data_IF_262818936117
#
_entry.id   IF_262818936117
#
_cell.length_a   1.000
_cell.length_b   1.000
_cell.length_c   1.000
_cell.angle_alpha   90.00
_cell.angle_beta   90.00
_cell.angle_gamma   90.00
#
_symmetry.space_group_name_H-M   'P 1'
#
loop_
_entity.id
_entity.type
_entity.pdbx_description
1 polymer ?
#
# COMPACT_ATOMS: atom_id res chain seq x y z
N UNK A 1 -56.04 14.93 -19.65
CA UNK A 1 -54.46 15.15 -20.04
C UNK A 1 -54.01 16.22 -19.20
N UNK A 2 -52.53 15.77 -18.47
CA UNK A 2 -52.10 16.41 -17.90
C UNK A 2 -51.50 18.05 -18.68
N UNK A 3 -51.41 19.00 -18.36
CA UNK A 3 -50.49 20.25 -19.19
C UNK A 3 -49.39 20.06 -18.79
N UNK A 4 -48.29 19.62 -19.92
CA UNK A 4 -47.47 19.43 -19.84
C UNK A 4 -47.05 21.04 -20.14
N UNK A 5 -46.27 22.12 -18.98
CA UNK A 5 -45.75 23.22 -19.63
C UNK A 5 -44.67 23.41 -19.95
N UNK A 6 -44.29 23.55 -21.32
CA UNK A 6 -43.78 23.32 -22.59
C UNK A 6 -42.42 24.51 -21.88
N UNK A 7 -42.17 25.38 -20.97
CA UNK A 7 -41.39 26.63 -20.35
C UNK A 7 -40.99 26.04 -19.19
N UNK A 8 -40.56 24.93 -18.83
CA UNK A 8 -39.60 24.90 -17.89
C UNK A 8 -38.09 24.69 -17.84
N UNK A 9 -37.40 25.98 -17.33
CA UNK A 9 -35.98 25.58 -17.59
C UNK A 9 -35.78 24.13 -16.89
N UNK A 10 -34.61 23.33 -17.73
CA UNK A 10 -34.10 22.32 -16.86
C UNK A 10 -33.35 22.46 -15.92
N UNK A 11 -34.16 21.14 -14.95
CA UNK A 11 -33.11 21.31 -13.49
C UNK A 11 -31.68 21.19 -13.53
N UNK A 12 -30.95 21.87 -13.13
CA UNK A 12 -29.31 21.01 -13.24
C UNK A 12 -29.54 20.43 -11.54
N UNK A 13 -29.03 19.23 -12.48
CA UNK A 13 -28.78 18.35 -10.68
C UNK A 13 -26.76 18.17 -11.01
N UNK A 14 -26.28 18.60 -9.91
CA UNK A 14 -25.11 18.58 -9.88
C UNK A 14 -24.68 16.81 -8.46
N UNK A 15 -24.12 16.12 -8.57
CA UNK A 15 -23.98 14.66 -7.99
C UNK A 15 -22.39 14.33 -7.92
N UNK A 16 -21.73 13.92 -6.71
CA UNK A 16 -20.75 13.27 -6.86
C UNK A 16 -21.19 11.50 -6.75
N UNK A 17 -20.53 10.58 -7.99
CA UNK A 17 -20.97 9.41 -7.54
C UNK A 17 -18.98 8.91 -6.83
N UNK A 18 -19.52 7.51 -6.20
CA UNK A 18 -18.73 7.13 -5.51
C UNK A 18 -18.41 5.62 -5.77
N UNK A 19 -17.32 5.29 -5.59
CA UNK A 19 -17.47 3.55 -5.91
C UNK A 19 -16.23 2.77 -4.92
N UNK A 20 -15.99 1.91 -4.08
CA UNK A 20 -15.40 1.43 -3.49
C UNK A 20 -15.64 -0.46 -4.05
N UNK A 21 -14.42 -0.22 -4.30
CA UNK A 21 -14.14 -2.35 -4.53
C UNK A 21 -12.79 -2.56 -3.72
N UNK A 22 -13.13 -4.34 -3.32
CA UNK A 22 -12.41 -5.04 -2.70
C UNK A 22 -11.72 -6.02 -4.09
N UNK A 23 -10.47 -6.43 -3.44
CA UNK A 23 -9.70 -7.92 -3.80
C UNK A 23 -8.31 -8.46 -2.91
N UNK A 24 -8.97 -9.33 -2.86
CA UNK A 24 -7.15 -9.96 -1.85
C UNK A 24 -6.17 -9.72 -2.60
N UNK A 25 -4.92 -8.84 -1.86
CA UNK A 25 -3.60 -9.05 -1.68
C UNK A 25 -3.35 -10.65 -3.01
N UNK A 26 -2.71 -10.09 -3.76
CA UNK A 26 -1.55 -10.90 -4.91
C UNK A 26 -0.39 -10.95 -4.76
N UNK A 27 0.14 -9.46 -4.43
CA UNK A 27 1.65 -9.25 -3.90
C UNK A 27 1.52 -9.04 -1.97
N UNK A 28 2.60 -9.06 -1.57
CA UNK A 28 3.19 -8.63 -0.28
C UNK A 28 4.27 -7.81 -0.52
N UNK A 29 4.47 -6.71 -0.26
CA UNK A 29 5.70 -5.65 -0.22
C UNK A 29 6.27 -5.65 1.47
N UNK A 30 7.49 -6.15 1.75
CA UNK A 30 8.00 -5.45 3.03
C UNK A 30 9.24 -4.57 2.66
N UNK A 31 8.79 -3.94 4.15
CA UNK A 31 9.86 -3.43 4.04
C UNK A 31 10.97 -3.12 5.11
N UNK A 32 12.15 -2.91 4.94
CA UNK A 32 13.26 -3.71 5.87
C UNK A 32 14.32 -2.33 6.33
N UNK A 33 14.82 -2.45 7.03
CA UNK A 33 15.79 -1.29 7.60
C UNK A 33 16.82 -2.15 8.27
N UNK A 34 18.27 -1.83 7.85
CA UNK A 34 19.16 -2.16 8.44
C UNK A 34 20.30 -1.44 8.86
N UNK A 35 20.59 -1.35 10.04
CA UNK A 35 21.06 0.23 10.82
C UNK A 35 21.64 -0.22 11.84
N UNK A 36 23.10 0.93 11.99
CA UNK A 36 23.63 0.52 13.67
C UNK A 36 24.60 2.02 13.86
N UNK A 37 24.39 1.96 15.19
CA UNK A 37 25.11 3.40 15.57
C UNK A 37 26.01 3.12 16.64
N UNK A 38 27.15 4.00 16.75
CA UNK A 38 28.28 3.54 17.49
C UNK A 38 29.02 4.63 17.44
N UNK A 39 30.48 3.99 18.45
CA UNK A 39 31.53 5.65 18.27
C UNK A 39 32.56 5.06 17.16
N UNK A 40 32.83 4.22 16.16
CA UNK A 40 33.51 3.86 15.46
C UNK A 40 32.78 3.77 14.02
N UNK A 41 33.23 5.24 13.24
CA UNK A 41 32.16 4.58 11.54
C UNK A 41 32.52 3.65 11.38
N UNK A 42 33.85 3.27 10.29
CA UNK A 42 34.09 2.19 9.71
C UNK A 42 33.60 1.16 10.45
N UNK A 43 33.65 0.86 12.16
CA UNK A 43 33.49 -0.57 12.21
C UNK A 43 31.57 -0.77 11.83
N UNK A 44 30.59 0.13 12.44
CA UNK A 44 29.55 0.36 11.74
C UNK A 44 29.03 0.49 10.78
N UNK A 45 29.73 1.30 9.72
CA UNK A 45 29.57 0.97 8.04
C UNK A 45 30.01 -0.36 7.35
N UNK A 46 30.85 -1.25 8.08
CA UNK A 46 30.79 -2.49 7.84
C UNK A 46 30.33 -3.30 8.15
N UNK A 47 29.94 -3.14 9.28
CA UNK A 47 28.68 -3.71 9.80
C UNK A 47 27.39 -4.28 9.34
N UNK A 48 27.14 -2.94 9.06
CA UNK A 48 25.66 -2.60 8.14
C UNK A 48 25.86 -3.34 6.89
N UNK A 49 26.89 -3.14 5.99
CA UNK A 49 27.10 -3.44 4.79
C UNK A 49 27.09 -4.93 4.38
N UNK A 50 27.68 -5.77 5.54
CA UNK A 50 28.37 -7.30 5.81
C UNK A 50 26.70 -7.82 5.62
N UNK A 51 25.53 -7.41 6.52
CA UNK A 51 24.54 -7.71 6.67
C UNK A 51 23.66 -7.39 5.65
N UNK A 52 23.65 -6.43 4.88
CA UNK A 52 23.17 -6.35 3.49
C UNK A 52 23.29 -6.62 2.51
N UNK A 53 24.87 -7.16 3.00
CA UNK A 53 25.33 -8.27 1.65
C UNK A 53 24.92 -9.87 1.80
N UNK A 54 24.70 -10.29 2.98
CA UNK A 54 24.20 -11.52 3.17
C UNK A 54 22.65 -11.77 2.61
N UNK A 55 22.15 -10.69 3.48
CA UNK A 55 20.69 -10.93 3.07
C UNK A 55 19.99 -10.82 1.51
N UNK A 56 21.25 -9.82 0.73
CA UNK A 56 20.96 -9.65 -0.59
C UNK A 56 21.51 -11.07 -1.34
N UNK A 57 22.48 -11.76 -0.58
CA UNK A 57 22.90 -13.41 -1.31
C UNK A 57 21.62 -14.37 -1.05
N UNK A 58 20.94 -14.17 0.00
CA UNK A 58 19.40 -15.31 0.30
C UNK A 58 18.41 -14.66 -0.61
N UNK A 59 18.39 -13.58 -1.05
CA UNK A 59 17.15 -12.78 -2.20
C UNK A 59 17.55 -13.36 -3.53
N UNK A 60 19.00 -13.53 -3.66
CA UNK A 60 19.23 -13.48 -5.40
C UNK A 60 19.13 -15.16 -5.51
N UNK A 61 19.14 -15.72 -4.55
CA UNK A 61 18.50 -17.35 -4.27
C UNK A 61 16.98 -17.55 -4.72
N UNK A 62 16.24 -16.90 -4.08
CA UNK A 62 15.04 -16.55 -3.93
C UNK A 62 14.15 -15.66 -4.80
N UNK A 63 14.85 -14.93 -5.87
CA UNK A 63 14.31 -13.93 -6.92
C UNK A 63 15.51 -14.12 -8.27
N UNK A 64 15.42 -15.32 -8.55
CA UNK A 64 16.19 -15.61 -9.75
C UNK A 64 15.69 -14.97 -11.17
N UNK A 65 16.76 -14.72 -11.70
CA UNK A 65 16.10 -14.10 -12.98
C UNK A 65 15.79 -14.52 -14.01
N UNK A 66 15.48 -14.38 -15.50
CA UNK A 66 15.24 -15.18 -16.62
C UNK A 66 13.52 -15.91 -16.54
N UNK A 67 14.00 -17.31 -17.23
CA UNK A 67 12.99 -18.07 -16.89
C UNK A 67 11.49 -18.23 -16.12
N UNK A 68 12.58 -18.50 -15.11
CA UNK A 68 12.02 -18.60 -13.80
C UNK A 68 11.16 -17.75 -12.96
N UNK A 69 11.98 -16.27 -13.13
CA UNK A 69 11.31 -15.12 -12.59
C UNK A 69 9.54 -15.33 -12.74
N UNK A 70 9.15 -16.00 -13.11
CA UNK A 70 7.49 -15.70 -13.41
C UNK A 70 7.07 -16.53 -12.38
N UNK A 71 7.69 -17.49 -11.65
CA UNK A 71 6.73 -18.49 -10.75
C UNK A 71 7.96 -18.42 -9.24
N UNK A 72 8.90 -17.37 -9.32
CA UNK A 72 10.16 -17.18 -8.20
C UNK A 72 9.08 -16.73 -6.88
N UNK A 73 9.32 -17.36 -5.80
CA UNK A 73 8.24 -16.90 -4.42
C UNK A 73 8.65 -15.22 -4.52
N UNK A 74 9.81 -14.58 -4.41
CA UNK A 74 10.07 -13.31 -4.80
C UNK A 74 10.06 -12.59 -6.09
N UNK A 75 9.46 -11.39 -6.44
CA UNK A 75 8.96 -11.21 -7.38
C UNK A 75 9.92 -9.82 -8.03
N UNK A 76 10.89 -9.41 -6.69
CA UNK A 76 11.51 -8.02 -6.36
C UNK A 76 12.11 -7.79 -5.29
N UNK A 77 13.54 -7.37 -5.41
CA UNK A 77 13.56 -6.72 -4.16
C UNK A 77 14.68 -5.50 -5.07
N UNK A 78 15.00 -4.61 -4.09
CA UNK A 78 16.02 -3.54 -4.09
C UNK A 78 16.21 -3.24 -2.88
N UNK A 79 17.71 -3.18 -2.42
CA UNK A 79 18.86 -2.45 -1.98
C UNK A 79 18.90 -1.14 -2.17
N UNK A 80 18.71 -0.32 -1.07
CA UNK A 80 19.25 1.02 -1.29
C UNK A 80 20.65 1.83 -0.98
N UNK A 81 21.42 2.79 -1.09
CA UNK A 81 22.50 3.12 -1.25
C UNK A 81 22.41 3.31 0.28
N UNK A 82 24.22 2.65 1.19
CA UNK A 82 24.28 3.04 1.98
C UNK A 82 23.92 4.49 2.72
N UNK A 83 23.49 5.01 3.62
CA UNK A 83 23.71 6.06 4.18
C UNK A 83 24.05 6.02 5.49
N UNK A 84 24.85 7.62 5.38
CA UNK A 84 25.89 7.57 6.64
C UNK A 84 25.92 9.04 7.34
N UNK A 85 25.79 8.81 8.82
CA UNK A 85 25.54 10.76 9.74
C UNK A 85 26.14 10.14 10.52
N UNK A 86 26.99 11.54 11.36
CA UNK A 86 27.22 11.22 12.48
C UNK A 86 27.01 12.89 13.66
N UNK A 87 26.61 12.87 14.45
CA UNK A 87 26.32 13.86 15.73
C UNK A 87 26.89 13.88 16.69
N UNK A 88 27.25 15.13 17.13
CA UNK A 88 28.07 15.34 18.67
C UNK A 88 27.66 15.00 19.39
N UNK A 89 28.24 14.49 20.60
CA UNK A 89 27.35 13.73 21.69
C UNK A 89 26.97 14.50 22.72
N UNK A 90 25.96 15.05 22.95
CA UNK A 90 25.74 16.37 24.23
C UNK A 90 25.48 15.73 25.76
N UNK A 91 25.76 16.08 26.61
CA UNK A 91 25.29 15.88 28.11
C UNK A 91 23.81 16.32 28.25
N UNK A 92 23.53 16.17 29.31
CA UNK A 92 22.08 16.28 30.08
C UNK A 92 21.82 18.14 29.47
N UNK A 93 22.36 19.28 30.24
CA UNK A 93 22.26 20.03 29.73
C UNK A 93 22.75 20.50 28.41
N UNK A 94 22.85 20.05 27.42
CA UNK A 94 23.03 20.50 26.06
C UNK A 94 24.31 20.77 25.22
N UNK A 95 25.09 20.38 26.46
CA UNK A 95 26.84 20.64 25.38
C UNK A 95 27.45 19.40 24.99
N UNK A 96 28.56 19.74 24.78
CA UNK A 96 28.86 19.01 23.49
C UNK A 96 29.93 18.34 24.66
N UNK A 97 29.97 16.85 24.78
CA UNK A 97 31.01 16.42 25.13
C UNK A 97 32.39 15.70 24.77
N UNK A 98 32.30 16.47 23.53
CA UNK A 98 33.45 15.85 22.73
C UNK A 98 33.44 14.47 22.20
N UNK A 99 32.47 13.74 22.36
CA UNK A 99 32.32 12.40 21.47
C UNK A 99 31.55 12.67 20.28
N UNK A 100 31.34 11.62 19.63
CA UNK A 100 30.82 11.81 18.43
C UNK A 100 30.35 10.18 18.22
N UNK A 101 29.25 10.15 18.09
CA UNK A 101 28.16 9.02 17.63
C UNK A 101 28.12 8.93 16.14
N UNK A 102 28.22 8.01 15.36
CA UNK A 102 28.18 7.28 13.83
C UNK A 102 26.86 7.17 13.88
N UNK A 103 26.65 7.27 12.74
CA UNK A 103 25.18 6.35 12.16
C UNK A 103 25.72 5.73 10.81
N UNK A 104 24.96 4.34 10.34
CA UNK A 104 24.60 3.55 8.88
C UNK A 104 23.18 3.14 8.78
N UNK A 105 22.90 3.36 7.68
CA UNK A 105 21.49 2.51 7.33
C UNK A 105 21.37 2.38 5.74
N UNK A 106 20.90 0.83 5.52
CA UNK A 106 20.43 1.15 4.45
C UNK A 106 19.03 0.26 4.45
N UNK A 107 17.78 0.78 3.60
CA UNK A 107 16.85 0.13 3.22
C UNK A 107 16.47 -1.14 1.99
N UNK A 108 15.87 -2.00 2.17
CA UNK A 108 15.88 -2.89 1.92
C UNK A 108 14.20 -3.48 1.38
N UNK A 109 13.45 -3.32 0.03
CA UNK A 109 12.21 -3.51 -0.60
C UNK A 109 12.17 -4.95 -0.60
N UNK A 110 11.52 -6.11 -0.45
CA UNK A 110 11.08 -7.05 -0.66
C UNK A 110 9.91 -7.26 -1.40
N UNK A 111 9.55 -7.97 -2.62
CA UNK A 111 8.43 -7.83 -3.25
C UNK A 111 7.65 -9.79 -3.37
N UNK A 112 6.82 -9.76 -2.65
CA UNK A 112 6.36 -11.58 -2.26
C UNK A 112 5.28 -11.88 -3.14
N UNK A 113 5.55 -12.87 -3.74
CA UNK A 113 4.22 -13.83 -4.69
C UNK A 113 3.46 -15.01 -3.36
N UNK A 114 4.58 -15.47 -2.86
CA UNK A 114 4.60 -16.76 -1.97
C UNK A 114 4.73 -16.05 -0.58
N UNK A 115 2.97 -16.13 -0.10
CA UNK A 115 3.07 -15.32 0.83
C UNK A 115 3.59 -16.63 2.43
N UNK A 116 3.74 -17.85 2.38
CA UNK A 116 4.71 -18.63 3.08
C UNK A 116 5.87 -18.58 2.97
N UNK A 117 6.21 -17.76 2.09
CA UNK A 117 8.35 -17.25 2.31
C UNK A 117 8.27 -16.16 2.51
N UNK A 118 7.17 -14.84 2.41
CA UNK A 118 7.01 -14.60 3.48
C UNK A 118 6.49 -14.43 5.17
N UNK A 119 6.03 -15.13 5.55
CA UNK A 119 6.70 -15.43 6.79
C UNK A 119 7.75 -16.48 7.36
N UNK A 120 8.19 -17.16 6.35
CA UNK A 120 9.89 -17.58 6.23
C UNK A 120 10.73 -16.88 6.62
N UNK A 121 10.52 -15.71 5.81
CA UNK A 121 11.60 -14.91 5.26
C UNK A 121 11.15 -13.68 7.19
N UNK A 122 10.24 -13.46 7.67
CA UNK A 122 9.91 -12.42 8.60
C UNK A 122 10.93 -13.25 9.50
N UNK A 123 10.71 -14.55 9.91
CA UNK A 123 11.12 -15.27 10.90
C UNK A 123 12.53 -14.98 11.11
N UNK A 124 13.35 -15.56 9.72
CA UNK A 124 14.81 -15.43 9.66
C UNK A 124 15.24 -13.41 9.80
N UNK A 125 14.26 -12.65 9.32
CA UNK A 125 14.97 -11.42 9.70
C UNK A 125 14.56 -10.52 10.73
N UNK A 126 13.77 -11.12 12.01
CA UNK A 126 13.45 -11.15 13.09
C UNK A 126 14.67 -11.72 14.13
N UNK A 127 15.13 -12.13 13.90
CA UNK A 127 16.54 -12.81 14.39
C UNK A 127 17.78 -12.46 13.81
N UNK A 128 17.88 -11.73 12.77
CA UNK A 128 19.00 -11.05 11.95
C UNK A 128 19.39 -9.80 12.99
N UNK A 129 20.74 -9.99 13.58
CA UNK A 129 21.30 -8.42 13.86
C UNK A 129 21.21 -7.60 13.23
N UNK A 130 20.73 -6.60 13.52
CA UNK A 130 21.16 -4.91 12.73
C UNK A 130 19.63 -4.56 11.81
N UNK A 131 18.88 -5.37 12.07
CA UNK A 131 17.20 -5.52 11.21
C UNK A 131 16.59 -5.32 11.94
N UNK A 132 15.30 -4.15 11.26
CA UNK A 132 14.81 -4.12 11.44
C UNK A 132 13.43 -4.17 10.93
N UNK A 133 12.15 -5.41 10.55
CA UNK A 133 11.12 -4.99 9.82
C UNK A 133 9.91 -3.61 10.44
N UNK A 134 9.83 -2.81 8.87
CA UNK A 134 9.15 -1.64 9.45
C UNK A 134 7.84 -1.97 8.78
N UNK A 135 7.28 -2.88 8.14
CA UNK A 135 5.91 -3.14 7.78
C UNK A 135 5.63 -4.36 6.70
N UNK A 136 4.48 -5.06 6.21
CA UNK A 136 4.13 -5.44 4.96
C UNK A 136 3.18 -4.47 4.56
N UNK A 137 2.97 -4.60 3.48
CA UNK A 137 1.98 -3.66 2.55
C UNK A 137 1.46 -4.66 1.61
N UNK A 138 -0.08 -4.89 1.78
CA UNK A 138 -0.69 -5.56 0.67
C UNK A 138 -1.11 -5.11 -0.74
N UNK A 139 -0.53 -5.85 -1.54
CA UNK A 139 -0.56 -5.12 -2.66
C UNK A 139 -1.17 -5.93 -3.94
N UNK A 140 -1.96 -5.36 -4.81
CA UNK A 140 -2.24 -6.19 -6.44
C UNK A 140 -1.16 -6.15 -7.49
N UNK A 141 -1.31 -6.94 -8.31
CA UNK A 141 -0.60 -6.95 -9.56
C UNK A 141 -1.13 -5.76 -9.95
N UNK A 142 -0.12 -4.87 -11.48
CA UNK A 142 -0.20 -4.09 -12.03
C UNK A 142 -1.23 -4.13 -12.65
N UNK A 143 -1.40 -5.10 -13.23
CA UNK A 143 -2.74 -5.48 -14.61
C UNK A 143 -4.26 -5.54 -13.42
N UNK A 144 -3.92 -5.95 -12.68
CA UNK A 144 -5.34 -6.32 -11.93
C UNK A 144 -5.53 -5.00 -11.17
N UNK A 145 -4.91 -4.09 -10.74
CA UNK A 145 -4.79 -2.68 -10.53
C UNK A 145 -5.46 -1.65 -11.40
N UNK A 146 -5.01 -1.74 -12.09
CA UNK A 146 -5.26 -1.37 -13.44
C UNK A 146 -7.24 -1.72 -14.50
N UNK A 147 -6.99 -3.18 -14.01
CA UNK A 147 -8.80 -3.87 -14.30
C UNK A 147 -9.39 -3.03 -13.18
N UNK A 148 -9.13 -2.85 -11.92
CA UNK A 148 -9.97 -2.88 -10.93
C UNK A 148 -10.12 -0.88 -11.05
N UNK A 149 -9.19 0.05 -11.50
CA UNK A 149 -9.61 1.40 -11.80
C UNK A 149 -10.46 1.41 -12.87
N UNK A 150 -10.32 0.77 -13.57
CA UNK A 150 -11.46 0.85 -14.33
C UNK A 150 -12.75 0.41 -14.15
N UNK A 151 -12.71 -0.20 -13.59
CA UNK A 151 -13.79 -1.36 -12.77
C UNK A 151 -14.75 0.07 -12.30
N UNK A 152 -13.92 0.40 -10.97
CA UNK A 152 -14.29 1.81 -9.85
C UNK A 152 -14.52 3.06 -10.78
N UNK A 153 -14.19 3.44 -12.14
CA UNK A 153 -14.56 4.84 -12.57
C UNK A 153 -15.26 4.40 -13.09
N UNK A 154 -16.45 3.14 -13.50
CA UNK A 154 -17.63 3.18 -14.56
C UNK A 154 -18.61 2.56 -12.97
N UNK A 155 -18.04 2.43 -11.81
CA UNK A 155 -19.50 2.26 -11.13
C UNK A 155 -19.11 2.92 -10.39
N UNK A 156 -18.28 4.28 -10.08
CA UNK A 156 -18.64 5.38 -9.47
C UNK A 156 -19.73 6.50 -10.27
N UNK A 157 -19.66 6.36 -12.09
CA UNK A 157 -20.29 6.77 -13.04
C UNK A 157 -21.70 6.69 -12.83
N UNK A 158 -21.62 5.42 -12.77
CA UNK A 158 -23.36 4.55 -12.12
C UNK A 158 -24.22 5.14 -11.16
N UNK A 159 -22.99 4.75 -9.93
CA UNK A 159 -23.78 5.65 -8.94
C UNK A 159 -24.15 7.46 -9.06
N UNK A 160 -23.74 8.04 -9.62
CA UNK A 160 -23.74 9.78 -10.02
C UNK A 160 -24.99 9.82 -10.62
N UNK A 161 -25.25 8.41 -12.27
CA UNK A 161 -26.28 8.83 -12.74
C UNK A 161 -27.31 7.72 -12.00
N UNK A 162 -27.21 6.87 -11.63
CA UNK A 162 -28.87 6.69 -10.11
C UNK A 162 -28.85 8.02 -9.17
N UNK A 163 -27.95 8.60 -8.44
CA UNK A 163 -28.78 9.19 -7.55
C UNK A 163 -29.49 11.29 -8.25
N UNK A 164 -28.64 11.00 -9.38
CA UNK A 164 -29.30 11.70 -10.76
C UNK A 164 -30.74 11.41 -10.86
N UNK A 165 -31.20 10.52 -11.41
CA UNK A 165 -32.79 9.67 -11.49
C UNK A 165 -33.54 10.09 -9.68
N UNK A 166 -32.46 9.93 -9.03
CA UNK A 166 -33.64 10.27 -7.85
C UNK A 166 -34.09 11.04 -7.37
N UNK A 167 -32.70 12.27 -7.68
CA UNK A 167 -33.60 13.48 -7.11
C UNK A 167 -34.50 14.38 -8.24
N UNK A 168 -34.28 13.30 -9.86
CA UNK A 168 -35.07 14.13 -10.78
C UNK A 168 -36.45 13.68 -10.61
N UNK A 169 -36.74 12.19 -10.09
CA UNK A 169 -38.07 11.90 -9.78
C UNK A 169 -38.78 12.13 -8.63
N UNK A 170 -38.13 12.82 -7.68
CA UNK A 170 -38.82 13.48 -6.67
C UNK A 170 -38.93 15.12 -7.23
N UNK A 171 -38.53 15.94 -7.83
CA UNK A 171 -39.05 17.15 -8.42
C UNK A 171 -39.43 17.17 -10.02
N UNK A 172 -40.31 15.58 -10.04
CA UNK A 172 -41.21 15.24 -10.87
C UNK A 172 -40.29 15.25 -12.49
N UNK A 173 -38.88 14.91 -12.35
CA UNK A 173 -38.52 15.24 -13.82
C UNK A 173 -38.42 13.73 -14.49
N UNK A 174 -38.27 13.45 -15.75
CA UNK A 174 -38.81 12.20 -16.35
C UNK A 174 -37.57 11.27 -17.01
N UNK A 175 -36.51 12.30 -17.83
CA UNK A 175 -35.47 12.46 -18.13
C UNK A 175 -34.19 13.02 -17.68
N UNK A 176 -33.06 12.54 -17.47
CA UNK A 176 -31.74 12.82 -16.87
C UNK A 176 -30.53 13.16 -18.22
N UNK A 177 -30.01 14.02 -18.17
CA UNK A 177 -28.94 14.33 -19.23
C UNK A 177 -27.73 14.26 -18.48
N UNK A 178 -27.00 13.44 -19.24
CA UNK A 178 -25.72 13.79 -18.35
C UNK A 178 -25.31 15.32 -19.30
N UNK A 179 -24.62 16.38 -19.15
CA UNK A 179 -24.06 17.53 -19.43
C UNK A 179 -22.92 17.22 -19.20
N UNK A 180 -21.82 17.73 -18.26
CA UNK A 180 -20.69 17.41 -17.52
C UNK A 180 -20.18 16.38 -16.65
N UNK A 181 -18.88 15.88 -17.14
CA UNK A 181 -18.08 14.48 -16.16
C UNK A 181 -17.17 15.43 -15.83
N UNK A 182 -16.46 15.40 -14.46
CA UNK A 182 -15.32 15.97 -13.81
C UNK A 182 -14.74 14.11 -13.03
N UNK A 183 -13.18 14.06 -13.42
CA UNK A 183 -12.97 13.02 -12.97
C UNK A 183 -12.27 13.58 -11.72
N UNK A 184 -12.49 13.00 -10.36
CA UNK A 184 -11.76 13.11 -9.10
C UNK A 184 -10.35 12.73 -9.26
N UNK A 185 -9.45 12.51 -8.15
CA UNK A 185 -8.52 11.51 -8.11
C UNK A 185 -8.55 10.36 -8.47
N UNK A 186 -7.58 10.09 -9.51
CA UNK A 186 -7.26 9.03 -9.71
C UNK A 186 -6.82 7.54 -8.90
N UNK A 187 -7.97 6.83 -9.20
CA UNK A 187 -8.43 5.45 -8.13
C UNK A 187 -6.92 4.94 -7.47
N UNK A 188 -6.69 5.20 -6.29
CA UNK A 188 -5.55 4.52 -5.75
C UNK A 188 -5.67 3.17 -5.01
N UNK A 189 -5.21 2.44 -5.21
CA UNK A 189 -5.03 1.02 -4.39
C UNK A 189 -4.30 1.15 -2.98
N UNK A 190 -5.39 0.85 -2.11
CA UNK A 190 -4.72 0.62 -0.42
C UNK A 190 -4.26 -0.36 0.19
N UNK A 191 -3.90 -0.91 0.34
CA UNK A 191 -3.34 -2.24 1.00
C UNK A 191 -2.74 -1.92 2.11
N UNK A 192 -3.08 -1.95 3.48
CA UNK A 192 -2.09 -1.79 4.83
C UNK A 192 -2.28 -2.68 5.41
N UNK A 193 -1.52 -3.36 5.77
CA UNK A 193 -1.56 -4.80 7.13
C UNK A 193 -1.81 -3.45 8.21
N UNK A 194 -3.56 -3.92 8.58
CA UNK A 194 -3.26 -3.66 10.35
C UNK A 194 -2.59 -4.40 11.32
N UNK A 195 -1.57 -4.48 11.60
CA UNK A 195 -0.71 -5.01 12.64
C UNK A 195 -2.00 -4.78 13.96
N UNK A 196 -2.80 -6.20 13.56
CA UNK A 196 -3.87 -6.85 14.49
C UNK A 196 -2.86 -7.11 15.65
N UNK A 197 -1.82 -6.74 16.64
CA UNK A 197 -1.60 -7.38 17.85
C UNK A 197 -2.52 -7.78 18.23
N UNK A 198 -2.98 -9.25 17.78
CA UNK A 198 -4.16 -10.38 18.29
C UNK A 198 -3.85 -10.47 19.37
N UNK A 199 -4.03 -10.05 20.54
CA UNK A 199 -4.35 -10.29 21.80
C UNK A 199 -5.76 -11.20 21.79
N UNK A 200 -5.91 -12.62 21.16
CA UNK A 200 -6.77 -13.65 22.02
C UNK A 200 -6.34 -14.54 22.63
N UNK A 201 -6.34 -14.42 23.87
CA UNK A 201 -5.87 -15.97 24.37
C UNK A 201 -6.91 -17.26 24.09
N UNK A 202 -6.18 -17.42 23.13
CA UNK A 202 -6.43 -19.56 23.01
C UNK A 202 -5.54 -20.26 22.95
N UNK A 203 -5.38 -21.01 24.42
CA UNK A 203 -4.28 -22.55 24.03
C UNK A 203 -5.28 -22.54 23.10
N UNK A 204 -3.84 -23.28 22.08
CA UNK A 204 -3.59 -24.52 21.36
C UNK A 204 -2.04 -24.23 20.32
N UNK A 205 -1.77 -25.61 20.89
CA UNK A 205 -0.24 -26.03 20.23
C UNK A 205 0.46 -25.42 19.93
N UNK A 206 1.81 -25.62 20.62
CA UNK A 206 3.25 -24.96 20.20
C UNK A 206 3.73 -25.72 18.86
N UNK A 207 2.94 -25.33 18.01
CA UNK A 207 4.00 -26.22 16.64
C UNK A 207 4.12 -25.19 15.27
N UNK A 208 5.38 -24.86 14.96
CA UNK A 208 5.93 -23.90 14.02
C UNK A 208 6.03 -22.50 14.24
N UNK A 209 7.00 -21.87 14.54
CA UNK A 209 7.05 -20.34 14.90
C UNK A 209 7.04 -19.24 13.56
N UNK A 210 6.47 -20.05 12.06
CA UNK A 210 6.37 -18.57 11.57
C UNK A 210 5.07 -18.39 11.29
N UNK A 211 4.75 -16.56 11.63
CA UNK A 211 3.45 -16.26 11.74
C UNK A 211 3.02 -16.76 10.20
N UNK A 212 1.83 -16.78 10.31
CA UNK A 212 0.76 -17.18 8.72
C UNK A 212 0.07 -16.20 8.50
N UNK A 213 0.94 -15.50 7.06
CA UNK A 213 0.38 -14.23 6.71
C UNK A 213 -1.09 -14.18 5.64
N UNK A 214 -1.97 -14.42 6.25
CA UNK A 214 -3.27 -14.20 5.26
C UNK A 214 -3.61 -13.46 4.47
N UNK A 215 -3.43 -13.20 2.87
CA UNK A 215 -3.57 -12.04 2.17
C UNK A 215 -4.72 -11.27 2.70
N UNK A 216 -4.18 -9.97 2.83
CA UNK A 216 -5.45 -8.63 2.88
C UNK A 216 -6.23 -7.97 1.87
N UNK A 217 -7.27 -8.30 2.55
CA UNK A 217 -8.22 -7.29 1.31
C UNK A 217 -7.36 -5.89 0.64
N UNK A 218 -7.40 -5.44 -0.42
CA UNK A 218 -6.95 -4.43 -0.75
C UNK A 218 -8.44 -3.57 -1.14
N UNK A 219 -8.54 -2.51 -0.84
CA UNK A 219 -9.29 -1.32 -1.34
C UNK A 219 -9.06 -0.73 -1.92
N UNK A 220 -9.51 -0.14 -3.27
CA UNK A 220 -9.73 0.65 -4.19
C UNK A 220 -11.64 1.40 -4.44
N UNK A 221 -10.88 2.73 -3.95
CA UNK A 221 -11.89 4.33 -4.33
C UNK A 221 -11.58 4.98 -4.98
N UNK A 222 -12.93 5.29 -6.31
CA UNK A 222 -13.20 6.08 -7.04
C UNK A 222 -14.35 7.38 -6.88
N UNK A 223 -14.02 8.44 -7.22
CA UNK A 223 -15.08 9.48 -7.32
C UNK A 223 -15.30 9.99 -8.54
N UNK A 224 -16.20 10.80 -8.94
CA UNK A 224 -16.60 11.38 -10.07
C UNK A 224 -17.86 12.91 -10.10
N UNK A 225 -17.63 14.16 -10.26
CA UNK A 225 -18.30 14.77 -10.17
C UNK A 225 -19.31 14.83 -11.06
N UNK A 226 -20.43 14.85 -11.26
CA UNK A 226 -21.22 14.91 -12.68
C UNK A 226 -22.71 15.93 -12.54
N UNK A 227 -22.50 16.51 -13.74
CA UNK A 227 -23.62 17.55 -14.12
C UNK A 227 -25.15 17.28 -14.80
N UNK A 228 -25.83 16.90 -14.31
CA UNK A 228 -27.08 16.86 -15.36
C UNK A 228 -27.68 17.66 -15.54
N UNK A 229 -28.83 17.63 -16.62
CA UNK A 229 -30.06 18.52 -17.07
C UNK A 229 -31.45 17.25 -16.73
N UNK A 230 -31.89 17.64 -15.77
CA UNK A 230 -33.68 17.05 -15.76
C UNK A 230 -34.43 17.58 -16.24
N UNK A 231 -35.39 16.95 -16.86
CA UNK A 231 -37.00 17.89 -17.97
C UNK A 231 -37.85 16.38 -17.27
#
# INVERSE_FOLDING_TARGET
MPFVNPNLAPVTIHVEGHSTLYRLAERAAMSVDISDEGPAQDAISTAVTSTARTLQSALDELCPHGEIAPVAPISFYALEALSTWSRADTDKEGNETGGRTYGARTHLDIRFRDFARLGAMEEMLSTTPLVSIKGVTWRLTEETEQALAVQSRKEALEDAVRRARDFAEVVGCKNVQCVEITQGDEPTAYGRAKQTAGRNGGMADAVSGALDFEPQKVMMSASVSVKFHAS
#
